data_IF_355097508057
#
_entry.id   IF_355097508057
#
_cell.length_a   1.000
_cell.length_b   1.000
_cell.length_c   1.000
_cell.angle_alpha   90.00
_cell.angle_beta   90.00
_cell.angle_gamma   90.00
#
_symmetry.space_group_name_H-M   'P 1'
#
loop_
_entity.id
_entity.type
_entity.pdbx_description
1 polymer ?
#
# COMPACT_ATOMS: atom_id res chain seq x y z
N UNK A 1 14.36 -8.83 6.12
CA UNK A 1 14.25 -9.85 5.19
C UNK A 1 13.15 -10.84 5.62
N UNK A 2 11.82 -10.99 5.31
CA UNK A 2 10.94 -11.74 5.94
C UNK A 2 10.98 -13.29 5.85
N UNK A 3 10.43 -14.01 6.96
CA UNK A 3 10.55 -15.30 7.03
C UNK A 3 10.32 -15.51 5.40
N UNK A 4 10.13 -16.65 4.86
CA UNK A 4 9.97 -17.39 3.83
C UNK A 4 8.76 -17.62 3.81
N UNK A 5 8.15 -18.32 4.45
CA UNK A 5 6.30 -18.14 4.47
C UNK A 5 5.87 -16.76 4.41
N UNK A 6 5.67 -15.54 5.67
CA UNK A 6 5.32 -14.41 5.13
C UNK A 6 5.84 -13.87 3.69
N UNK A 7 7.20 -13.75 3.25
CA UNK A 7 7.44 -13.35 1.98
C UNK A 7 6.52 -14.09 0.98
N UNK A 8 6.49 -15.25 1.15
CA UNK A 8 5.02 -16.20 -0.13
C UNK A 8 3.91 -15.46 0.28
N UNK A 9 3.36 -15.52 1.71
CA UNK A 9 2.01 -14.78 0.96
C UNK A 9 1.80 -13.04 0.75
N UNK A 10 3.13 -12.55 1.35
CA UNK A 10 3.24 -11.43 0.54
C UNK A 10 3.91 -10.88 -0.48
N UNK A 11 3.97 -12.37 -1.65
CA UNK A 11 4.24 -11.49 -2.61
C UNK A 11 2.44 -12.53 -3.41
N UNK A 12 1.89 -12.98 -2.46
CA UNK A 12 -0.02 -13.47 -3.39
C UNK A 12 -0.72 -12.30 -2.86
N UNK A 13 -0.18 -11.52 -2.17
CA UNK A 13 -1.12 -10.29 -1.48
C UNK A 13 -0.71 -9.49 -2.93
N UNK A 14 0.56 -8.96 -3.12
CA UNK A 14 0.74 -8.06 -4.55
C UNK A 14 0.03 -8.75 -5.90
N UNK A 15 0.19 -10.13 -5.91
CA UNK A 15 -0.41 -11.01 -7.40
C UNK A 15 -1.89 -10.66 -6.99
N UNK A 16 -2.23 -10.66 -6.15
CA UNK A 16 -3.62 -10.65 -5.71
C UNK A 16 -4.66 -8.94 -6.45
N UNK A 17 -3.64 -8.35 -5.62
CA UNK A 17 -4.01 -6.83 -6.45
C UNK A 17 -3.76 -6.44 -7.90
N UNK A 18 -2.50 -7.08 -8.48
CA UNK A 18 -2.40 -6.81 -9.59
C UNK A 18 -2.99 -7.45 -10.69
N UNK A 19 -3.72 -8.90 -10.13
CA UNK A 19 -4.71 -9.23 -10.52
C UNK A 19 -6.14 -8.49 -11.13
N UNK A 20 -6.31 -7.62 -9.75
CA UNK A 20 -7.56 -6.78 -9.44
C UNK A 20 -7.60 -5.84 -10.26
N UNK A 21 -6.31 -4.87 -10.60
CA UNK A 21 -6.03 -3.57 -11.55
C UNK A 21 -5.59 -4.00 -12.71
N UNK A 22 -5.78 -5.56 -13.59
CA UNK A 22 -5.52 -5.90 -14.54
C UNK A 22 -4.16 -5.90 -14.97
N UNK A 23 -2.75 -5.18 -14.63
CA UNK A 23 -1.90 -5.51 -14.52
C UNK A 23 -0.63 -5.72 -13.85
N UNK A 24 0.77 -5.35 -13.85
CA UNK A 24 1.66 -5.34 -13.37
C UNK A 24 2.44 -4.39 -12.74
N UNK A 25 1.91 -4.01 -11.24
CA UNK A 25 2.25 -2.28 -11.03
C UNK A 25 3.62 -2.23 -11.48
N UNK A 26 4.14 -1.28 -11.55
CA UNK A 26 4.99 -0.02 -11.67
C UNK A 26 5.52 0.58 -10.37
N UNK A 27 6.65 0.10 -9.37
CA UNK A 27 6.98 1.41 -8.91
C UNK A 27 7.72 2.51 -9.18
N UNK A 28 7.76 3.48 -9.59
CA UNK A 28 8.41 4.81 -9.41
C UNK A 28 9.14 4.88 -8.25
N UNK A 29 10.22 5.51 -8.63
CA UNK A 29 11.57 5.90 -7.50
C UNK A 29 10.93 6.62 -6.82
N UNK A 30 11.39 6.55 -5.44
CA UNK A 30 10.42 7.41 -4.24
C UNK A 30 9.35 7.11 -4.05
N UNK A 31 8.77 5.92 -4.44
CA UNK A 31 7.26 5.55 -4.19
C UNK A 31 7.93 4.36 -3.00
N UNK A 32 9.05 3.72 -3.07
CA UNK A 32 9.21 2.57 -2.04
C UNK A 32 9.44 2.96 -0.58
N UNK A 33 9.31 1.70 -0.04
CA UNK A 33 9.51 1.77 0.94
C UNK A 33 10.77 2.24 1.64
N UNK A 34 10.33 2.99 3.12
CA UNK A 34 11.86 3.58 3.40
C UNK A 34 12.51 4.81 2.55
N UNK A 35 11.83 5.45 1.57
CA UNK A 35 12.11 6.59 0.52
C UNK A 35 12.08 7.72 1.27
N UNK A 36 13.09 8.57 0.84
CA UNK A 36 13.59 10.13 1.68
C UNK A 36 12.81 10.92 0.63
N UNK A 37 12.57 10.81 -0.70
CA UNK A 37 12.26 12.05 -1.57
C UNK A 37 10.65 11.62 -2.29
N UNK A 38 9.86 12.46 -2.32
CA UNK A 38 8.69 12.13 -3.06
C UNK A 38 8.67 11.73 -4.12
N UNK A 39 8.03 10.62 -4.12
CA UNK A 39 7.73 10.10 -6.28
C UNK A 39 7.17 11.02 -7.49
N UNK A 40 6.42 11.78 -6.77
CA UNK A 40 5.60 12.96 -7.35
C UNK A 40 6.50 14.81 -7.26
N UNK A 41 5.75 15.19 -8.34
CA UNK A 41 6.47 16.19 -8.49
C UNK A 41 7.32 16.78 -8.58
N UNK A 42 8.43 17.25 -8.08
CA UNK A 42 9.97 17.97 -7.73
C UNK A 42 10.27 17.19 -6.79
N UNK A 43 9.98 15.88 -6.81
CA UNK A 43 10.84 14.66 -6.19
C UNK A 43 11.60 15.23 -4.67
N UNK A 44 10.73 16.02 -4.14
CA UNK A 44 11.28 16.79 -2.63
C UNK A 44 11.21 15.89 -1.60
N UNK A 45 12.49 15.99 -0.59
CA UNK A 45 12.78 15.41 0.42
C UNK A 45 11.42 15.38 1.17
N UNK A 46 11.34 14.43 1.96
CA UNK A 46 10.31 13.80 3.19
C UNK A 46 10.89 14.32 4.25
N UNK A 47 9.81 14.57 5.32
CA UNK A 47 10.51 15.02 6.94
C UNK A 47 10.67 13.50 7.53
N UNK A 48 10.26 12.18 6.84
CA UNK A 48 10.02 10.78 7.56
C UNK A 48 10.34 9.68 6.20
N UNK A 49 11.26 8.74 6.60
CA UNK A 49 11.37 8.24 5.12
C UNK A 49 9.92 7.28 5.43
N UNK A 50 9.30 6.97 3.84
CA UNK A 50 7.94 6.71 3.53
C UNK A 50 7.29 5.14 4.06
N UNK A 51 6.80 5.06 5.14
CA UNK A 51 6.20 4.00 5.80
C UNK A 51 5.32 2.73 4.48
N UNK A 52 5.28 3.56 3.29
CA UNK A 52 4.70 1.70 2.30
C UNK A 52 5.24 2.14 1.50
N UNK A 53 3.93 1.36 0.42
CA UNK A 53 4.63 1.45 -1.26
C UNK A 53 3.59 2.14 -1.77
N UNK A 54 3.42 3.40 -3.37
CA UNK A 54 3.00 3.80 -3.35
C UNK A 54 2.83 2.85 -5.05
N UNK A 55 1.30 2.27 -5.37
CA UNK A 55 1.22 2.07 -6.47
C UNK A 55 0.24 2.97 -7.63
N UNK A 56 1.24 4.02 -8.35
CA UNK A 56 0.26 4.76 -9.02
C UNK A 56 0.03 4.25 -10.51
N UNK A 57 0.83 3.18 -10.79
CA UNK A 57 1.21 2.71 -12.70
C UNK A 57 1.13 1.29 -12.24
N UNK A 58 0.50 1.03 -13.37
CA UNK A 58 0.88 -0.58 -13.82
C UNK A 58 1.09 -0.43 -15.09
N UNK A 59 1.45 -2.07 -15.72
CA UNK A 59 1.51 -2.44 -16.85
C UNK A 59 0.64 -3.69 -17.29
N UNK A 60 -0.51 -3.12 -17.76
CA UNK A 60 -1.69 -3.78 -18.13
C UNK A 60 -1.05 -5.23 -18.91
N UNK A 61 -1.85 -6.22 -18.74
CA UNK A 61 -1.61 -7.37 -18.62
C UNK A 61 -2.47 -7.64 -20.54
N UNK A 62 -3.15 -7.11 -21.21
CA UNK A 62 -3.87 -7.34 -22.52
C UNK A 62 -2.57 -6.96 -23.25
N UNK A 63 -2.51 -5.74 -23.27
CA UNK A 63 -1.66 -4.21 -24.14
C UNK A 63 -0.42 -4.25 -23.87
N UNK A 64 0.41 -4.13 -22.61
CA UNK A 64 1.20 -4.53 -22.05
C UNK A 64 1.62 -2.83 -22.13
N UNK A 65 0.97 -2.06 -22.04
CA UNK A 65 1.48 -0.74 -22.05
C UNK A 65 1.00 -0.18 -20.23
N UNK A 66 2.00 0.70 -20.14
CA UNK A 66 1.65 1.80 -18.88
C UNK A 66 0.49 2.28 -18.86
N UNK A 67 -0.29 1.84 -18.12
CA UNK A 67 -1.46 2.83 -17.69
C UNK A 67 -1.20 3.31 -16.12
N UNK A 68 -1.78 4.36 -15.84
CA UNK A 68 -2.21 4.81 -14.59
C UNK A 68 -3.07 4.45 -13.97
N UNK A 69 -3.54 4.50 -12.64
CA UNK A 69 -4.71 4.39 -11.83
C UNK A 69 -5.13 5.85 -11.27
N UNK A 70 -6.15 4.82 -12.22
CA UNK A 70 -7.35 6.38 -12.21
C UNK A 70 -7.99 6.40 -10.72
N UNK A 71 -8.76 6.88 -10.29
CA UNK A 71 -9.85 7.73 -9.24
C UNK A 71 -10.71 6.28 -9.75
N UNK A 72 -11.26 6.21 -8.22
CA UNK A 72 -12.68 4.89 -8.73
C UNK A 72 -12.28 3.48 -9.33
N UNK A 73 -11.03 3.41 -9.31
CA UNK A 73 -10.11 1.97 -9.72
C UNK A 73 -10.55 1.01 -8.54
N UNK A 74 -10.89 -0.11 -8.82
CA UNK A 74 -11.13 -0.52 -7.41
C UNK A 74 -10.33 -1.40 -6.66
N UNK A 75 -10.37 -1.57 -5.38
CA UNK A 75 -9.14 -1.97 -4.10
C UNK A 75 -9.65 -3.24 -3.26
N UNK A 76 -9.39 -4.85 -3.88
CA UNK A 76 -9.72 -5.55 -2.82
C UNK A 76 -9.22 -5.76 -1.73
N UNK A 77 -9.78 -6.58 -0.58
CA UNK A 77 -8.96 -6.85 0.63
C UNK A 77 -7.49 -7.78 -0.19
N UNK A 78 -6.46 -6.78 0.30
CA UNK A 78 -5.20 -7.42 -0.03
C UNK A 78 -4.88 -9.30 0.39
N UNK A 79 -5.32 -9.68 1.57
CA UNK A 79 -5.57 -11.01 2.15
C UNK A 79 -7.00 -11.40 2.47
N UNK A 80 -7.02 -12.80 3.00
CA UNK A 80 -8.14 -12.99 4.34
C UNK A 80 -7.96 -11.97 5.66
N UNK A 81 -8.66 -11.70 5.70
CA UNK A 81 -8.80 -10.56 7.24
C UNK A 81 -9.91 -10.02 7.80
N UNK A 82 -9.66 -9.40 9.02
CA UNK A 82 -10.84 -8.41 9.50
C UNK A 82 -10.45 -7.13 9.64
N UNK A 83 -11.29 -6.33 8.65
CA UNK A 83 -11.26 -4.84 9.35
C UNK A 83 -11.07 -4.52 10.68
N UNK A 84 -9.99 -3.89 10.73
CA UNK A 84 -9.78 -3.56 12.72
C UNK A 84 -10.25 -1.96 13.13
N UNK A 85 -9.82 -0.78 11.92
CA UNK A 85 -9.92 0.68 11.44
C UNK A 85 -10.31 0.95 10.56
N UNK A 86 -10.93 2.12 10.46
CA UNK A 86 -11.35 3.28 9.20
C UNK A 86 -11.17 3.97 9.67
N UNK A 87 -10.17 5.53 8.95
CA UNK A 87 -10.34 6.69 9.28
C UNK A 87 -9.60 7.65 8.33
N UNK A 88 -10.05 8.87 8.20
CA UNK A 88 -9.50 9.78 7.51
C UNK A 88 -7.96 10.15 7.29
N UNK A 89 -7.61 10.11 5.92
CA UNK A 89 -6.11 10.54 5.91
C UNK A 89 -6.29 12.03 5.27
N UNK A 90 -4.95 12.24 4.90
CA UNK A 90 -4.87 13.81 3.78
C UNK A 90 -5.48 13.57 2.45
N UNK A 91 -5.66 12.34 1.82
CA UNK A 91 -6.41 12.59 0.94
C UNK A 91 -7.80 12.08 0.67
N UNK A 92 -7.95 11.06 1.66
CA UNK A 92 -9.28 10.43 1.48
C UNK A 92 -9.61 9.59 3.03
N UNK A 93 -9.38 8.27 2.89
CA UNK A 93 -9.25 7.19 4.03
C UNK A 93 -8.50 6.22 3.88
N UNK A 94 -8.03 5.63 5.43
CA UNK A 94 -7.10 4.61 5.14
C UNK A 94 -7.97 3.39 6.08
N UNK A 95 -7.74 2.51 5.34
CA UNK A 95 -8.50 0.94 6.37
C UNK A 95 -7.43 -0.27 6.30
N UNK A 96 -7.49 -0.63 7.77
CA UNK A 96 -6.37 -1.12 8.15
C UNK A 96 -7.34 -2.48 8.66
N UNK A 97 -6.91 -3.83 7.91
CA UNK A 97 -6.76 -5.13 7.94
C UNK A 97 -5.61 -6.24 8.88
N UNK A 98 -6.41 -6.75 10.07
CA UNK A 98 -5.75 -8.00 10.30
C UNK A 98 -5.71 -8.89 9.75
N UNK A 99 -4.88 -9.94 10.06
CA UNK A 99 -4.54 -11.34 9.20
C UNK A 99 -4.75 -12.22 10.09
N UNK A 100 -4.50 -13.74 9.86
CA UNK A 100 -4.04 -14.54 10.69
C UNK A 100 -2.50 -14.84 10.78
N UNK A 101 -1.89 -14.22 9.76
CA UNK A 101 -0.32 -14.43 10.25
C UNK A 101 0.08 -13.64 10.76
N UNK A 102 1.46 -14.17 12.09
CA UNK A 102 2.40 -13.45 12.60
C UNK A 102 3.62 -13.41 12.42
N UNK A 103 4.36 -12.33 12.50
CA UNK A 103 5.88 -12.33 13.02
C UNK A 103 6.22 -12.33 14.06
N UNK A 104 7.00 -13.31 14.65
CA UNK A 104 7.42 -13.28 15.65
C UNK A 104 6.60 -13.09 17.15
N UNK A 105 5.60 -13.78 16.91
CA UNK A 105 4.11 -13.39 18.14
C UNK A 105 3.36 -12.08 18.02
N UNK A 106 4.22 -10.88 16.62
CA UNK A 106 3.36 -10.20 16.23
C UNK A 106 2.14 -10.14 15.55
N UNK A 107 1.21 -9.46 15.38
CA UNK A 107 -0.10 -9.66 14.73
C UNK A 107 0.43 -8.76 13.17
N UNK A 108 0.15 -9.58 12.22
CA UNK A 108 0.39 -8.64 10.98
C UNK A 108 -0.84 -7.95 10.71
N UNK A 109 -1.04 -7.03 9.59
CA UNK A 109 -1.75 -6.21 9.27
C UNK A 109 -1.53 -5.36 8.17
N UNK A 110 -2.25 -5.34 7.49
CA UNK A 110 -2.35 -4.40 6.10
C UNK A 110 -2.91 -3.19 6.09
N UNK A 111 -2.35 -2.05 5.48
CA UNK A 111 -2.90 -0.73 5.29
C UNK A 111 -3.25 -0.19 4.05
N UNK A 112 -4.33 0.08 3.54
CA UNK A 112 -4.88 0.89 1.95
C UNK A 112 -5.50 1.99 2.50
N UNK A 113 -4.56 3.09 2.28
CA UNK A 113 -4.36 4.38 2.29
C UNK A 113 -4.69 5.47 0.99
N UNK A 114 -5.03 6.19 0.88
CA UNK A 114 -5.81 7.22 0.18
C UNK A 114 -7.03 6.33 -0.69
N UNK A 115 -7.67 5.68 -0.12
CA UNK A 115 -9.01 4.87 -0.69
C UNK A 115 -9.93 5.41 -0.28
N UNK A 116 -11.51 5.11 -1.27
CA UNK A 116 -12.76 5.24 -0.45
C UNK A 116 -13.15 3.94 -0.03
N UNK A 117 -13.95 3.92 1.63
CA UNK A 117 -14.13 2.10 1.07
C UNK A 117 -15.35 2.00 0.17
N UNK A 118 -16.05 0.90 0.51
CA UNK A 118 -17.16 0.58 -0.08
C UNK A 118 -18.25 0.51 1.33
N UNK A 119 -19.74 1.26 0.67
CA UNK A 119 -20.67 1.76 1.28
C UNK A 119 -20.82 0.32 2.40
N UNK A 120 -20.95 0.77 3.88
CA UNK A 120 -21.21 0.07 5.18
C UNK A 120 -19.84 -1.06 5.14
N UNK A 121 -18.44 -0.81 4.87
CA UNK A 121 -17.48 -1.28 5.49
C UNK A 121 -17.10 -0.80 6.75
N UNK A 122 -17.06 -1.61 7.74
CA UNK A 122 -16.74 -1.53 9.10
C UNK A 122 -15.45 -2.03 10.05
N UNK A 123 -15.04 -1.67 10.84
CA UNK A 123 -14.23 -2.47 11.60
C UNK A 123 -15.19 -3.74 12.49
N UNK A 124 -14.89 -5.08 12.48
CA UNK A 124 -15.02 -6.33 12.74
C UNK A 124 -15.71 -7.11 11.69
N UNK A 125 -15.69 -6.72 10.43
CA UNK A 125 -16.06 -7.23 9.10
C UNK A 125 -14.72 -8.15 8.20
N UNK A 126 -15.32 -9.51 8.11
CA UNK A 126 -14.17 -10.02 7.54
C UNK A 126 -14.36 -9.86 6.16
N UNK A 127 -13.57 -9.77 5.40
CA UNK A 127 -13.36 -9.58 3.60
C UNK A 127 -11.71 -10.66 3.40
N UNK A 128 -12.00 -11.37 2.14
CA UNK A 128 -11.09 -12.06 1.37
C UNK A 128 -10.58 -11.26 -0.08
N UNK A 129 -9.53 -11.39 -0.55
CA UNK A 129 -9.20 -11.09 -2.27
C UNK A 129 -10.28 -10.91 -2.94
N UNK A 130 -11.39 -11.74 -3.46
CA UNK A 130 -12.40 -11.86 -4.44
C UNK A 130 -13.41 -10.59 -3.92
N UNK A 131 -13.47 -9.88 -2.40
CA UNK A 131 -14.34 -8.83 -2.27
C UNK A 131 -13.30 -7.06 -1.93
N UNK A 132 -14.04 -6.71 -2.86
CA UNK A 132 -13.92 -5.38 -2.82
C UNK A 132 -14.23 -4.19 -1.72
N UNK A 133 -12.85 -3.29 -1.20
CA UNK A 133 -12.80 -2.95 0.68
C UNK A 133 -12.80 -1.74 -0.42
N UNK A 134 -12.94 -0.86 -1.39
CA UNK A 134 -12.08 0.16 -1.23
C UNK A 134 -12.33 0.95 -3.14
N UNK A 135 -12.39 1.74 -3.12
CA UNK A 135 -11.85 2.36 -4.65
C UNK A 135 -10.63 3.57 -4.22
N UNK A 136 -10.07 3.77 -5.52
CA UNK A 136 -8.90 4.88 -4.96
C UNK A 136 -9.22 5.87 -4.77
N UNK A 137 -9.34 6.60 -4.27
CA UNK A 137 -9.85 8.41 -3.84
C UNK A 137 -9.56 9.25 -5.36
N UNK A 138 -9.95 10.15 -5.85
CA UNK A 138 -9.46 10.76 -6.30
C UNK A 138 -8.44 11.97 -5.41
N UNK A 139 -7.48 12.53 -5.98
CA UNK A 139 -6.21 13.05 -5.39
C UNK A 139 -7.08 14.49 -4.46
N UNK A 140 -6.35 14.83 -3.27
CA UNK A 140 -6.33 16.23 -2.84
C UNK A 140 -5.17 16.98 -2.72
N UNK A 141 -4.35 16.91 -3.37
CA UNK A 141 -3.34 17.46 -3.22
C UNK A 141 -2.30 17.32 -4.81
N UNK A 142 -1.14 17.63 -4.89
CA UNK A 142 -0.59 17.62 -6.34
C UNK A 142 0.35 15.88 -6.24
N UNK A 143 -0.35 14.97 -5.48
CA UNK A 143 0.15 13.43 -5.67
C UNK A 143 -0.70 12.95 -6.82
N UNK A 144 -0.55 12.34 -7.93
CA UNK A 144 -1.89 11.76 -8.65
C UNK A 144 -1.97 10.88 -7.76
N UNK A 145 -3.69 10.20 -8.76
CA UNK A 145 -4.13 9.38 -7.66
C UNK A 145 -3.56 7.98 -7.23
N UNK A 146 -3.13 7.24 -6.48
CA UNK A 146 -2.30 6.03 -6.03
C UNK A 146 -3.11 5.33 -4.77
N UNK A 147 -2.58 4.09 -4.94
CA UNK A 147 -2.80 3.14 -3.98
C UNK A 147 -1.43 3.13 -2.61
N UNK A 148 -1.83 3.50 -1.41
CA UNK A 148 -0.45 3.62 -0.37
C UNK A 148 -0.90 2.07 0.51
N UNK A 149 -0.07 1.63 0.35
CA UNK A 149 -0.09 -0.28 0.93
C UNK A 149 1.24 0.36 2.15
N UNK A 150 0.56 -0.06 3.32
CA UNK A 150 1.89 -0.39 4.08
C UNK A 150 1.39 -1.95 4.55
N UNK A 151 2.46 -2.61 5.70
CA UNK A 151 2.37 -3.63 6.10
C UNK A 151 2.71 -3.21 7.53
N UNK A 152 2.18 -3.97 8.87
CA UNK A 152 2.61 -3.98 9.96
C UNK A 152 2.50 -4.87 10.70
N UNK A 153 3.06 -4.78 11.97
CA UNK A 153 3.33 -6.09 12.72
C UNK A 153 3.18 -5.76 14.36
N UNK A 154 2.12 -5.95 14.65
CA UNK A 154 1.61 -4.78 16.27
C UNK A 154 2.17 -5.76 17.17
N UNK A 155 2.39 -5.70 17.97
CA UNK A 155 2.21 -6.19 19.56
C UNK A 155 0.88 -7.44 20.00
N UNK A 156 1.16 -8.38 20.54
CA UNK A 156 0.17 -8.93 20.97
C UNK A 156 -0.84 -8.07 21.80
N UNK A 157 -2.00 -8.38 21.65
CA UNK A 157 -3.23 -7.66 22.07
C UNK A 157 -3.40 -6.01 21.64
N UNK A 158 -2.63 -5.98 20.78
CA UNK A 158 -2.83 -4.62 20.13
C UNK A 158 -3.96 -3.90 20.37
N UNK A 159 -4.44 -3.02 20.78
CA UNK A 159 -6.03 -2.52 21.26
C UNK A 159 -6.04 -1.36 19.45
N UNK A 160 -6.17 -2.16 18.29
CA UNK A 160 -6.48 -1.64 17.10
C UNK A 160 -8.03 -0.89 17.02
N UNK A 161 -8.89 -1.07 17.77
CA UNK A 161 -10.11 0.07 17.90
C UNK A 161 -9.98 1.32 18.77
N UNK A 162 -8.46 2.01 18.82
CA UNK A 162 -8.17 3.13 19.57
C UNK A 162 -7.73 3.78 18.94
N UNK A 163 -6.93 3.48 17.11
CA UNK A 163 -7.04 4.54 16.29
C UNK A 163 -7.30 5.45 16.05
N UNK A 164 -7.21 6.65 15.61
CA UNK A 164 -7.52 7.78 15.51
C UNK A 164 -7.06 8.15 14.15
N UNK A 165 -6.04 8.05 13.51
CA UNK A 165 -5.30 8.41 12.45
C UNK A 165 -4.05 7.90 12.50
N UNK A 166 -3.06 8.53 11.45
CA UNK A 166 -1.78 8.72 10.53
C UNK A 166 -0.91 8.37 11.82
N UNK A 167 -1.09 10.00 12.94
CA UNK A 167 0.00 10.36 14.16
C UNK A 167 -0.07 9.18 15.01
N UNK A 168 -1.11 8.69 15.59
CA UNK A 168 -0.92 7.23 16.40
C UNK A 168 -0.32 6.22 15.82
N UNK A 169 -0.41 5.62 14.34
CA UNK A 169 0.54 4.67 14.07
C UNK A 169 1.62 5.55 13.86
N UNK A 170 2.16 6.25 14.14
CA UNK A 170 3.58 7.15 13.39
C UNK A 170 4.40 6.71 15.03
N UNK A 171 3.63 7.26 16.52
CA UNK A 171 3.54 7.83 17.40
C UNK A 171 3.74 6.10 17.71
N UNK A 172 3.00 5.03 18.04
CA UNK A 172 3.29 3.34 18.20
C UNK A 172 4.59 2.76 17.62
N UNK A 173 4.69 3.01 16.32
CA UNK A 173 5.83 2.70 15.98
C UNK A 173 7.18 3.23 16.88
N UNK A 174 6.95 4.47 16.96
CA UNK A 174 8.25 4.98 17.82
C UNK A 174 8.63 4.01 19.05
N UNK A 175 7.46 3.64 19.55
CA UNK A 175 7.13 3.09 20.78
C UNK A 175 7.45 1.54 20.63
N UNK A 176 7.95 0.92 19.67
CA UNK A 176 7.78 -0.05 19.36
C UNK A 176 7.20 -1.03 19.55
N UNK A 177 5.49 -0.21 19.57
CA UNK A 177 4.49 -1.00 19.77
C UNK A 177 3.72 -2.05 18.64
N UNK A 178 4.05 -1.11 17.54
CA UNK A 178 3.82 -1.35 15.92
C UNK A 178 5.09 -1.09 15.27
N UNK A 179 5.10 -1.61 14.21
CA UNK A 179 6.26 -1.98 13.51
C UNK A 179 6.29 -2.02 11.87
N UNK A 180 6.06 -0.56 11.27
CA UNK A 180 6.47 -0.48 9.62
C UNK A 180 7.10 -1.70 9.09
N UNK A 181 6.62 -2.48 8.23
CA UNK A 181 7.73 -3.93 7.60
C UNK A 181 7.60 -3.24 5.74
N UNK A 182 8.81 -3.82 5.41
CA UNK A 182 8.83 -3.36 3.82
C UNK A 182 7.73 -4.26 2.87
N UNK A 183 6.90 -3.67 2.47
CA UNK A 183 5.59 -4.48 1.56
C UNK A 183 6.44 -5.18 0.52
N UNK A 184 5.39 -6.35 0.35
CA UNK A 184 5.65 -6.74 -1.23
C UNK A 184 5.63 -5.89 -2.22
N UNK A 185 6.85 -5.74 -3.29
CA UNK A 185 6.73 -4.88 -4.44
C UNK A 185 7.35 -6.14 -5.52
N UNK A 186 6.73 -5.51 -6.78
CA UNK A 186 7.29 -6.19 -8.12
C UNK A 186 8.34 -6.83 -8.14
N UNK A 187 8.79 -7.68 -8.63
CA UNK A 187 10.29 -8.58 -8.28
C UNK A 187 10.67 -8.04 -10.28
N UNK A 188 11.58 -7.14 -9.99
CA UNK A 188 12.47 -7.28 -11.66
C UNK A 188 11.87 -6.65 -12.97
N UNK A 189 12.83 -5.89 -13.50
CA UNK A 189 12.79 -4.58 -13.70
C UNK A 189 12.42 -4.06 -14.54
N UNK A 190 11.42 -2.83 -14.16
CA UNK A 190 11.04 -1.56 -15.36
C UNK A 190 12.08 -0.61 -14.78
N UNK A 191 13.38 -1.08 -15.34
CA UNK A 191 14.58 0.03 -15.77
C UNK A 191 13.69 1.19 -16.87
N UNK A 192 13.28 2.18 -16.86
CA UNK A 192 13.02 3.17 -17.15
C UNK A 192 14.07 3.56 -18.22
N UNK A 193 14.14 2.94 -19.61
CA UNK A 193 14.55 3.44 -20.63
C UNK A 193 14.75 4.74 -20.38
N UNK A 194 15.84 5.82 -19.56
CA UNK A 194 16.24 7.17 -20.04
C UNK A 194 16.49 6.95 -20.96
N UNK A 195 15.55 6.87 -22.45
CA UNK A 195 16.44 7.71 -23.51
C UNK A 195 16.64 9.08 -23.62
N UNK A 196 17.20 9.12 -22.52
CA UNK A 196 18.18 10.68 -22.95
C UNK A 196 18.75 10.56 -24.34
N UNK A 197 17.86 11.28 -24.91
CA UNK A 197 18.38 11.61 -26.44
C UNK A 197 19.74 12.47 -25.99
N UNK A 198 20.48 12.00 -26.17
CA UNK A 198 21.76 12.75 -26.10
C UNK A 198 23.11 12.58 -27.91
N UNK A 199 22.53 13.10 -28.81
CA UNK A 199 22.84 13.66 -29.82
C UNK A 199 24.51 11.83 -30.87
N UNK A 200 23.32 11.74 -31.28
CA UNK A 200 24.40 11.45 -32.96
C UNK A 200 24.81 12.79 -33.38
N UNK A 201 25.69 13.36 -33.34
CA UNK A 201 26.68 13.96 -34.61
C UNK A 201 28.07 14.12 -34.61
#
# INVERSE_FOLDING_TARGET
>A
MLPSPLAASCAAWLRALEARAGGRFILEAGAEFGSLNCWWGKRRPRPAPHEGVDFCDFQDFNSGTKRQIEPGCPVPAVADGQVVAVFEDFMAQTIIMTHQEHLDGRQLATLLAHVVPVPGLAPGQRCSPDVEVAAVAASRTTAPAHVHLSVLAAAPGFAWASLQGWPDLLQLHEQKELHFLEPPVPVEPWRAHLDLGGEQQ
#
